data_IF_139284453189
#
_entry.id   IF_139284453189
#
_cell.length_a   1.000
_cell.length_b   1.000
_cell.length_c   1.000
_cell.angle_alpha   90.00
_cell.angle_beta   90.00
_cell.angle_gamma   90.00
#
_symmetry.space_group_name_H-M   'P 1'
#
loop_
_entity.id
_entity.type
_entity.pdbx_description
1 polymer ?
#
# COMPACT_ATOMS: atom_id res chain seq x y z
N UNK A 1 27.95 17.76 17.14
CA UNK A 1 27.00 17.71 18.45
C UNK A 1 26.01 17.88 17.68
N UNK A 2 24.67 17.36 18.04
CA UNK A 2 23.26 17.28 17.09
C UNK A 2 22.67 18.32 16.80
N UNK A 3 22.22 18.41 15.49
CA UNK A 3 21.74 20.08 15.01
C UNK A 3 20.64 20.14 16.02
N UNK A 4 20.28 21.33 16.18
CA UNK A 4 19.38 21.76 17.24
C UNK A 4 18.25 21.78 16.49
N UNK A 5 18.34 21.72 15.07
CA UNK A 5 16.68 21.82 14.19
C UNK A 5 16.61 20.40 14.59
N UNK A 6 17.34 19.48 14.27
CA UNK A 6 16.52 18.14 13.90
C UNK A 6 15.39 17.21 15.33
N UNK A 7 16.04 17.80 16.70
CA UNK A 7 15.75 17.63 17.77
C UNK A 7 13.98 18.78 17.45
N UNK A 8 14.16 19.95 17.41
CA UNK A 8 12.98 20.27 16.95
C UNK A 8 11.76 19.67 16.65
N UNK A 9 11.98 19.50 15.32
CA UNK A 9 11.18 18.98 14.65
C UNK A 9 10.65 17.11 14.87
N UNK A 10 11.33 16.94 15.61
CA UNK A 10 11.32 15.44 16.37
C UNK A 10 10.45 15.05 17.55
N UNK A 11 10.15 16.24 18.56
CA UNK A 11 9.62 16.28 19.47
C UNK A 11 8.08 16.88 19.11
N UNK A 12 7.33 16.23 19.58
CA UNK A 12 5.13 16.21 19.26
C UNK A 12 5.32 17.81 19.75
N UNK A 13 6.04 18.35 21.01
CA UNK A 13 5.44 19.61 21.46
C UNK A 13 5.22 20.53 20.78
N UNK A 14 6.75 20.05 19.89
CA UNK A 14 6.48 21.48 19.19
C UNK A 14 5.99 21.96 17.80
N UNK A 15 4.97 21.01 17.77
CA UNK A 15 3.78 21.23 16.52
C UNK A 15 2.59 21.58 16.94
N UNK A 16 1.88 22.26 16.61
CA UNK A 16 0.59 23.24 17.36
C UNK A 16 -0.74 22.08 16.36
N UNK A 17 -0.42 20.93 15.85
CA UNK A 17 -2.04 20.32 15.30
C UNK A 17 -2.36 19.67 16.51
N UNK A 18 -3.63 19.87 16.77
CA UNK A 18 -5.12 19.15 17.38
C UNK A 18 -5.14 17.79 16.72
N UNK A 19 -5.49 16.62 17.34
CA UNK A 19 -6.19 15.62 16.86
C UNK A 19 -7.68 16.18 16.20
N UNK A 20 -7.67 15.53 14.52
CA UNK A 20 -8.55 16.01 14.19
C UNK A 20 -10.34 15.84 14.64
N UNK A 21 -10.42 14.66 14.84
CA UNK A 21 -11.47 13.73 15.94
C UNK A 21 -11.10 13.78 16.96
N UNK A 22 -11.20 14.60 17.86
CA UNK A 22 -10.80 15.03 19.23
C UNK A 22 -12.01 14.04 20.21
N UNK A 23 -13.63 14.31 19.51
CA UNK A 23 -15.03 14.52 19.43
C UNK A 23 -15.16 12.86 19.67
N UNK A 24 -14.41 11.91 18.74
CA UNK A 24 -14.89 10.96 18.80
C UNK A 24 -13.99 9.47 19.08
N UNK A 25 -14.34 8.37 19.88
CA UNK A 25 -13.59 7.55 20.36
C UNK A 25 -12.64 6.87 19.04
N UNK A 26 -11.31 6.45 19.22
CA UNK A 26 -10.63 5.70 18.57
C UNK A 26 -11.25 4.48 17.67
N UNK A 27 -12.25 4.04 18.20
CA UNK A 27 -12.75 2.89 17.82
C UNK A 27 -14.08 3.23 16.51
N UNK A 28 -14.66 4.63 16.93
CA UNK A 28 -15.55 5.27 15.86
C UNK A 28 -14.61 5.50 14.60
N UNK A 29 -13.57 5.88 14.79
CA UNK A 29 -13.21 7.05 13.74
C UNK A 29 -12.83 5.56 12.60
N UNK A 30 -13.76 6.06 11.34
CA UNK A 30 -14.09 4.55 10.58
C UNK A 30 -12.48 4.70 9.59
N UNK A 31 -11.89 6.10 9.34
CA UNK A 31 -10.46 5.84 8.30
C UNK A 31 -9.33 5.50 9.28
N UNK A 32 -9.04 4.64 8.82
CA UNK A 32 -7.94 3.81 9.44
C UNK A 32 -6.54 4.81 9.58
N UNK A 33 -6.38 5.46 8.90
CA UNK A 33 -5.19 6.05 8.90
C UNK A 33 -5.51 7.62 9.55
N UNK A 34 -6.56 7.93 9.39
CA UNK A 34 -7.32 8.86 9.90
C UNK A 34 -7.35 8.54 11.90
N UNK A 35 -7.62 7.17 12.51
CA UNK A 35 -7.62 6.93 13.34
C UNK A 35 -6.22 6.71 13.73
N UNK A 36 -5.24 6.22 13.33
CA UNK A 36 -3.56 6.59 13.64
C UNK A 36 -3.17 8.05 13.88
N UNK A 37 -3.46 8.69 13.07
CA UNK A 37 -3.50 9.82 13.55
C UNK A 37 -4.07 10.90 15.07
N UNK A 38 -5.47 10.64 14.83
CA UNK A 38 -5.80 10.44 15.99
C UNK A 38 -4.89 10.05 17.27
N UNK A 39 -4.86 8.69 17.36
CA UNK A 39 -3.94 7.67 18.53
C UNK A 39 -2.52 8.48 18.53
N UNK A 40 -2.05 8.83 17.56
CA UNK A 40 -0.53 9.96 18.01
C UNK A 40 -0.62 11.05 18.54
N UNK A 41 -1.86 11.88 18.18
CA UNK A 41 -1.93 13.39 19.11
C UNK A 41 -2.26 12.89 20.22
N UNK A 42 -3.25 11.76 20.55
CA UNK A 42 -3.88 11.33 21.96
C UNK A 42 -2.70 10.88 22.97
N UNK A 43 -1.62 10.51 22.30
CA UNK A 43 -0.35 9.69 22.91
C UNK A 43 0.80 10.95 23.03
N UNK A 44 0.32 12.34 22.94
CA UNK A 44 1.06 13.36 23.02
C UNK A 44 2.60 12.84 23.99
N UNK A 45 1.82 12.58 25.62
CA UNK A 45 2.87 12.71 26.65
C UNK A 45 3.54 11.42 26.25
N UNK A 46 3.46 10.88 25.24
CA UNK A 46 4.09 9.30 25.69
C UNK A 46 5.87 9.38 25.03
N UNK A 47 6.59 8.90 25.70
CA UNK A 47 8.30 9.08 25.50
C UNK A 47 8.75 9.44 24.12
N UNK A 48 7.87 8.25 23.45
CA UNK A 48 8.70 8.11 21.85
C UNK A 48 8.04 9.12 21.39
N UNK A 49 7.07 10.03 21.63
CA UNK A 49 6.30 10.92 20.56
C UNK A 49 7.92 12.42 21.04
N UNK A 50 8.13 12.22 22.23
CA UNK A 50 8.98 13.15 22.49
C UNK A 50 10.27 13.27 21.49
N UNK A 51 10.66 11.92 20.75
CA UNK A 51 12.35 11.78 20.62
C UNK A 51 11.93 11.63 19.73
N UNK A 52 11.08 11.18 18.70
CA UNK A 52 10.60 10.17 17.11
C UNK A 52 9.12 10.45 16.68
N UNK A 53 8.43 11.44 16.56
CA UNK A 53 7.21 12.19 16.48
C UNK A 53 7.43 12.24 14.63
N UNK A 54 8.11 12.72 14.32
CA UNK A 54 8.75 12.79 12.77
C UNK A 54 8.29 11.22 12.68
N UNK A 55 9.22 10.49 12.69
CA UNK A 55 8.83 9.19 12.26
C UNK A 55 7.48 8.60 12.29
N UNK A 56 6.91 8.65 13.32
CA UNK A 56 5.60 7.93 13.23
C UNK A 56 4.59 8.79 12.50
N UNK A 57 4.77 10.38 12.42
CA UNK A 57 4.20 11.56 11.98
C UNK A 57 4.46 11.04 9.75
N UNK A 58 5.63 10.28 9.34
CA UNK A 58 5.37 10.16 8.91
C UNK A 58 5.08 8.52 8.12
N UNK A 59 4.61 7.51 9.05
CA UNK A 59 4.05 6.72 9.10
C UNK A 59 2.57 6.91 8.90
N UNK A 60 2.22 7.79 9.49
CA UNK A 60 0.82 8.04 9.20
C UNK A 60 0.56 8.67 8.20
N UNK A 61 1.36 9.47 7.69
CA UNK A 61 1.27 9.93 6.23
C UNK A 61 1.43 8.86 5.15
N UNK A 62 2.26 8.16 5.51
CA UNK A 62 2.00 6.64 4.41
C UNK A 62 1.23 5.85 4.50
N UNK A 63 -0.04 5.59 5.79
CA UNK A 63 -1.08 5.39 5.66
C UNK A 63 -2.02 6.38 4.91
N UNK A 64 -2.42 7.78 5.39
CA UNK A 64 -2.88 8.83 4.66
C UNK A 64 -2.59 8.59 2.58
N UNK A 65 -1.57 8.18 2.48
CA UNK A 65 -1.41 8.17 0.96
C UNK A 65 -1.85 6.69 0.43
N UNK A 66 -2.22 5.49 1.31
CA UNK A 66 -2.43 4.68 0.89
C UNK A 66 -4.06 4.51 0.67
N UNK A 67 -4.48 5.09 1.81
CA UNK A 67 -6.16 5.14 1.70
C UNK A 67 -6.25 6.56 0.50
N UNK A 68 -5.66 7.75 0.39
CA UNK A 68 -6.06 8.48 -0.99
C UNK A 68 -5.60 7.34 -2.57
N UNK A 69 -4.59 6.67 -2.43
CA UNK A 69 -4.44 6.02 -3.60
C UNK A 69 -5.42 4.74 -3.83
N UNK A 70 -6.05 4.14 -2.78
CA UNK A 70 -7.06 3.13 -2.82
C UNK A 70 -8.30 3.65 -3.32
N UNK A 71 -8.97 5.08 -3.13
CA UNK A 71 -10.20 5.45 -2.90
C UNK A 71 -10.21 5.92 -4.39
N UNK A 72 -9.59 6.57 -5.25
CA UNK A 72 -9.00 6.77 -6.33
C UNK A 72 -9.19 5.44 -7.56
N UNK A 73 -8.03 4.64 -6.99
CA UNK A 73 -8.06 3.27 -7.66
C UNK A 73 -9.60 2.73 -7.83
N UNK A 74 -10.41 2.71 -6.62
CA UNK A 74 -12.00 2.45 -6.74
C UNK A 74 -12.56 3.52 -7.57
N UNK A 75 -12.16 4.75 -7.13
CA UNK A 75 -12.78 5.70 -8.10
C UNK A 75 -13.00 5.70 -9.67
N UNK A 76 -11.90 4.94 -10.20
CA UNK A 76 -11.41 5.01 -11.61
C UNK A 76 -11.89 3.24 -11.84
N UNK A 77 -12.08 2.04 -11.11
CA UNK A 77 -12.21 0.62 -11.04
C UNK A 77 -14.06 0.84 -11.49
N UNK A 78 -14.48 1.92 -10.70
CA UNK A 78 -15.79 2.09 -11.19
C UNK A 78 -16.49 3.10 -12.25
N UNK A 79 -15.71 3.81 -12.79
CA UNK A 79 -15.49 4.06 -14.16
C UNK A 79 -15.57 3.35 -15.76
N UNK A 80 -14.62 2.50 -15.12
CA UNK A 80 -13.96 1.40 -16.30
C UNK A 80 -15.23 0.59 -15.99
N UNK A 81 -16.48 0.17 -14.84
CA UNK A 81 -17.05 -0.66 -14.82
C UNK A 81 -17.87 -0.16 -16.10
N UNK A 82 -18.68 0.89 -16.16
CA UNK A 82 -19.10 1.46 -17.02
C UNK A 82 -19.14 1.85 -18.73
N UNK A 83 -17.76 1.37 -18.42
CA UNK A 83 -17.14 1.68 -20.39
C UNK A 83 -17.08 0.27 -20.85
N UNK A 84 -17.31 0.24 -22.22
CA UNK A 84 -16.84 -1.15 -23.06
C UNK A 84 -15.60 -1.40 -23.34
N UNK A 85 -15.18 -2.32 -22.81
CA UNK A 85 -13.49 -2.74 -22.88
C UNK A 85 -13.06 -2.49 -24.25
N UNK A 86 -12.13 -2.22 -24.16
CA UNK A 86 -10.67 -1.75 -25.13
C UNK A 86 -11.16 -0.75 -25.98
N UNK A 87 -12.53 0.28 -25.31
CA UNK A 87 -12.52 1.38 -25.56
C UNK A 87 -11.39 2.33 -25.67
N UNK A 88 -10.96 3.88 -26.41
CA UNK A 88 -10.30 4.80 -26.38
C UNK A 88 -9.94 4.93 -24.81
N UNK A 89 -11.14 5.79 -24.31
CA UNK A 89 -10.94 6.11 -22.75
C UNK A 89 -11.03 4.83 -21.85
N UNK A 90 -11.48 4.25 -21.98
CA UNK A 90 -11.14 2.54 -21.13
C UNK A 90 -9.98 2.53 -20.92
N UNK A 91 -8.87 2.81 -22.17
CA UNK A 91 -7.11 2.13 -21.94
C UNK A 91 -7.01 3.32 -21.35
N UNK A 92 -7.40 4.38 -21.33
CA UNK A 92 -7.03 5.86 -20.36
C UNK A 92 -6.89 5.98 -19.14
N UNK A 93 -8.52 5.10 -18.44
CA UNK A 93 -8.83 5.21 -17.11
C UNK A 93 -7.91 3.69 -16.66
N UNK A 94 -7.74 2.88 -17.60
CA UNK A 94 -6.37 1.68 -17.18
C UNK A 94 -5.22 2.42 -16.62
N UNK A 95 -4.59 3.08 -17.68
CA UNK A 95 -3.46 3.37 -17.48
C UNK A 95 -3.61 4.14 -15.83
N UNK A 96 -4.37 5.76 -15.64
CA UNK A 96 -4.77 5.88 -14.51
C UNK A 96 -4.71 5.25 -12.88
N UNK A 97 -5.27 3.95 -13.30
CA UNK A 97 -5.97 2.94 -12.39
C UNK A 97 -4.50 2.25 -12.10
N UNK A 98 -4.05 1.96 -13.12
CA UNK A 98 -2.44 1.48 -12.84
C UNK A 98 -1.09 2.13 -12.10
N UNK A 99 -1.11 3.75 -12.16
CA UNK A 99 -0.37 4.52 -11.41
C UNK A 99 -1.22 4.73 -10.29
N UNK A 100 -2.32 4.79 -10.01
CA UNK A 100 -2.79 4.61 -8.38
C UNK A 100 -2.08 3.88 -7.35
N UNK A 101 -2.17 1.92 -8.34
CA UNK A 101 -1.90 0.83 -7.82
C UNK A 101 -0.32 1.22 -7.51
N UNK A 102 0.43 1.66 -8.39
CA UNK A 102 2.11 1.53 -8.57
C UNK A 102 2.05 2.83 -7.12
N UNK A 103 1.64 4.23 -7.26
CA UNK A 103 2.14 4.87 -6.15
C UNK A 103 1.38 4.13 -4.51
N UNK A 104 -0.07 3.31 -4.20
CA UNK A 104 -0.39 2.54 -3.54
C UNK A 104 1.04 1.63 -2.62
N UNK A 105 1.52 0.67 -3.59
CA UNK A 105 2.87 0.01 -3.23
C UNK A 105 3.92 0.34 -2.98
N UNK A 106 3.92 1.70 -3.81
CA UNK A 106 5.10 2.36 -2.88
C UNK A 106 4.56 3.20 -1.55
N UNK A 107 3.71 3.40 -1.21
CA UNK A 107 3.42 3.69 -0.06
C UNK A 107 3.45 2.63 0.70
N UNK A 108 3.18 1.14 0.44
CA UNK A 108 3.18 0.00 1.32
C UNK A 108 4.74 -0.35 1.46
N UNK A 109 5.38 -0.31 0.21
CA UNK A 109 6.98 -0.26 0.78
C UNK A 109 7.90 0.87 2.20
N UNK A 110 6.83 1.85 1.91
CA UNK A 110 8.05 3.27 2.45
C UNK A 110 7.17 2.75 4.25
N UNK A 111 5.89 2.08 4.09
CA UNK A 111 5.65 1.40 5.23
C UNK A 111 6.40 0.36 6.05
N UNK A 112 6.72 -0.57 5.12
CA UNK A 112 7.39 -1.71 5.09
C UNK A 112 9.24 -1.39 5.94
N UNK A 113 9.72 -0.15 5.36
CA UNK A 113 10.78 0.46 5.45
C UNK A 113 10.87 1.38 7.04
N UNK A 114 9.39 2.16 7.57
CA UNK A 114 9.78 2.39 8.44
C UNK A 114 9.98 1.11 9.72
N UNK A 115 8.50 0.04 9.35
CA UNK A 115 8.83 -1.51 10.07
C UNK A 115 10.19 -2.04 10.57
N UNK A 116 11.09 -1.63 9.29
CA UNK A 116 12.43 -2.23 9.61
C UNK A 116 13.59 -1.13 9.90
N UNK A 117 12.92 0.02 10.34
CA UNK A 117 13.85 0.88 11.34
C UNK A 117 14.41 0.78 12.22
N UNK A 118 15.67 1.37 12.82
CA UNK A 118 16.70 0.59 13.80
C UNK A 118 15.89 1.09 14.74
N UNK A 119 14.78 1.89 14.97
CA UNK A 119 13.61 2.27 16.10
C UNK A 119 13.05 1.38 16.02
N UNK A 120 11.96 0.87 15.28
CA UNK A 120 10.85 0.22 15.36
C UNK A 120 11.60 -1.27 15.49
N UNK A 121 12.42 -1.89 15.08
CA UNK A 121 13.30 -2.86 15.25
C UNK A 121 13.88 -3.22 16.62
N UNK A 122 14.50 -2.11 17.20
CA UNK A 122 14.91 -1.79 18.31
C UNK A 122 13.47 -2.61 19.27
N UNK A 123 12.58 -1.45 19.46
CA UNK A 123 11.22 -1.39 20.10
C UNK A 123 10.37 -3.20 20.29
N UNK A 124 10.33 -3.86 18.88
CA UNK A 124 9.84 -5.37 18.77
C UNK A 124 10.95 -6.21 19.43
N UNK A 125 12.00 -5.82 19.63
CA UNK A 125 12.75 -6.86 19.38
C UNK A 125 12.90 -6.85 21.64
N UNK A 126 12.88 -5.35 22.08
CA UNK A 126 12.65 -5.50 23.89
C UNK A 126 11.59 -5.96 24.22
N UNK A 127 10.17 -6.16 23.49
CA UNK A 127 9.06 -7.03 23.71
C UNK A 127 9.07 -8.36 22.82
N UNK A 128 10.18 -8.74 22.36
CA UNK A 128 10.28 -10.34 21.72
C UNK A 128 9.22 -10.61 20.78
N UNK A 129 9.22 -9.64 20.00
CA UNK A 129 8.30 -9.56 18.56
C UNK A 129 8.36 -9.69 17.24
N UNK A 130 8.24 -10.47 16.44
CA UNK A 130 9.11 -9.89 14.92
C UNK A 130 7.95 -8.90 14.03
N UNK A 131 8.47 -8.22 13.26
CA UNK A 131 8.28 -7.19 12.15
C UNK A 131 7.10 -7.93 11.46
N UNK A 132 7.39 -9.47 10.76
CA UNK A 132 7.14 -10.16 10.11
C UNK A 132 5.98 -10.94 10.55
N UNK A 133 5.44 -10.84 11.71
CA UNK A 133 4.06 -11.06 12.69
C UNK A 133 3.49 -10.17 12.70
N UNK A 134 3.53 -8.75 12.72
CA UNK A 134 3.21 -7.55 12.64
C UNK A 134 2.24 -7.31 11.65
N UNK A 135 2.92 -7.46 10.53
CA UNK A 135 2.56 -7.19 9.39
C UNK A 135 2.51 -7.91 8.11
N UNK A 136 1.83 -9.19 8.45
CA UNK A 136 2.24 -10.18 7.05
C UNK A 136 1.99 -10.43 5.98
N UNK A 137 0.77 -9.87 6.01
CA UNK A 137 -0.01 -9.27 4.53
C UNK A 137 0.88 -7.92 3.77
N UNK A 138 1.00 -6.52 4.73
CA UNK A 138 2.12 -6.11 3.83
C UNK A 138 3.67 -6.75 3.07
N UNK A 139 3.95 -7.74 3.91
CA UNK A 139 5.52 -8.59 3.50
C UNK A 139 4.88 -8.97 2.02
N UNK A 140 3.90 -9.39 2.28
CA UNK A 140 3.37 -10.62 1.19
C UNK A 140 3.26 -9.64 -0.11
N UNK A 141 3.20 -8.31 -0.18
CA UNK A 141 3.11 -7.27 -1.25
C UNK A 141 4.38 -7.40 -1.88
N UNK A 142 4.92 -7.14 -0.92
CA UNK A 142 6.77 -6.56 -1.26
C UNK A 142 7.33 -7.44 -2.73
N UNK A 143 7.49 -8.17 -2.56
CA UNK A 143 7.75 -8.90 -4.67
C UNK A 143 6.86 -7.97 -5.40
N UNK A 144 5.56 -7.65 -5.19
CA UNK A 144 5.08 -6.37 -6.24
C UNK A 144 5.28 -4.81 -6.19
N UNK A 145 5.95 -4.79 -4.87
CA UNK A 145 6.65 -3.19 -5.66
C UNK A 145 8.13 -2.97 -5.36
N UNK A 146 8.55 -4.21 -5.62
CA UNK A 146 10.05 -4.13 -5.94
C UNK A 146 10.31 -4.64 -7.08
N UNK A 147 9.60 -5.39 -7.89
CA UNK A 147 8.90 -5.84 -9.05
C UNK A 147 8.57 -4.34 -10.00
N UNK A 148 7.86 -3.75 -9.39
CA UNK A 148 7.40 -2.05 -10.07
C UNK A 148 8.64 -1.01 -9.86
N UNK A 149 9.67 -1.36 -8.93
CA UNK A 149 10.42 -0.36 -8.39
C UNK A 149 11.64 -1.16 -9.40
N UNK A 150 11.98 -2.29 -9.73
CA UNK A 150 12.80 -2.78 -10.92
C UNK A 150 12.15 -2.56 -12.42
N UNK A 151 11.03 -2.39 -12.96
CA UNK A 151 10.42 -1.60 -13.53
C UNK A 151 10.69 -0.11 -13.94
N UNK A 152 11.15 0.95 -13.03
CA UNK A 152 11.59 1.94 -12.72
C UNK A 152 12.96 2.08 -13.10
N UNK A 153 13.65 0.65 -12.82
CA UNK A 153 15.11 0.75 -13.58
C UNK A 153 15.02 0.45 -15.17
N UNK A 154 14.08 0.54 -15.64
CA UNK A 154 13.78 0.32 -17.16
C UNK A 154 13.59 1.78 -18.08
N UNK A 155 13.20 2.85 -16.96
CA UNK A 155 13.30 4.44 -17.00
C UNK A 155 15.00 5.10 -16.78
N UNK A 156 15.47 4.21 -16.01
CA UNK A 156 16.69 4.75 -14.69
C UNK A 156 17.58 3.50 -15.22
N UNK A 157 18.25 2.84 -16.57
CA UNK A 157 18.95 1.71 -16.58
C UNK A 157 19.91 1.58 -15.61
N UNK A 158 20.45 0.98 -15.01
CA UNK A 158 22.04 1.04 -14.53
C UNK A 158 23.33 0.32 -15.47
N UNK A 159 24.23 0.73 -15.60
CA UNK A 159 25.36 0.42 -16.39
C UNK A 159 24.91 -1.11 -16.71
N UNK A 160 24.98 -1.92 -15.73
CA UNK A 160 24.26 -3.62 -15.93
C UNK A 160 23.67 -3.94 -16.56
N UNK A 161 22.27 -2.99 -16.97
CA UNK A 161 21.03 -3.52 -17.08
C UNK A 161 20.91 -3.56 -18.56
N UNK A 162 20.95 -5.28 -19.21
CA UNK A 162 20.76 -5.29 -20.57
C UNK A 162 19.45 -5.15 -21.07
N UNK A 163 19.51 -5.16 -22.83
CA UNK A 163 17.89 -4.68 -22.80
C UNK A 163 17.33 -5.94 -22.66
N UNK A 164 17.28 -6.76 -23.28
CA UNK A 164 16.60 -8.20 -22.93
C UNK A 164 16.11 -8.37 -21.51
N UNK A 165 16.96 -7.87 -20.41
CA UNK A 165 16.42 -8.10 -18.79
C UNK A 165 15.91 -6.90 -18.60
N UNK A 166 15.49 -5.63 -19.71
CA UNK A 166 14.54 -4.89 -19.19
C UNK A 166 13.17 -5.19 -20.51
N UNK A 167 12.82 -5.79 -21.25
CA UNK A 167 11.56 -6.35 -21.78
C UNK A 167 11.10 -7.54 -21.16
N UNK A 168 12.01 -8.17 -20.19
CA UNK A 168 11.59 -9.39 -19.63
C UNK A 168 10.72 -8.49 -18.30
N UNK A 169 11.29 -7.49 -18.16
CA UNK A 169 10.52 -7.13 -16.57
C UNK A 169 9.62 -6.12 -17.17
N UNK A 170 9.91 -5.14 -18.65
CA UNK A 170 8.42 -4.72 -19.06
C UNK A 170 7.42 -5.54 -18.85
N UNK A 171 7.55 -6.93 -19.39
CA UNK A 171 6.08 -7.57 -19.86
C UNK A 171 5.60 -8.18 -18.63
N UNK A 172 6.41 -8.30 -17.17
CA UNK A 172 6.04 -9.27 -16.10
C UNK A 172 4.70 -8.29 -15.09
N UNK A 173 4.85 -6.98 -16.25
CA UNK A 173 3.40 -5.96 -15.20
C UNK A 173 2.32 -6.40 -16.54
N UNK A 174 2.91 -5.50 -17.31
CA UNK A 174 1.55 -4.95 -18.77
C UNK A 174 1.01 -6.17 -18.73
N UNK A 175 -0.12 -5.82 -19.64
CA UNK A 175 -1.27 -6.49 -19.99
C UNK A 175 -1.13 -8.30 -20.83
N UNK A 176 0.00 -8.22 -21.25
CA UNK A 176 0.16 -9.88 -21.17
C UNK A 176 1.13 -10.69 -20.39
N UNK A 177 1.03 -10.17 -19.01
CA UNK A 177 1.72 -11.02 -18.04
C UNK A 177 1.13 -10.84 -16.54
N UNK A 178 0.24 -10.12 -16.22
CA UNK A 178 0.13 -9.87 -14.53
C UNK A 178 -1.02 -9.10 -14.33
N UNK A 179 -2.40 -8.90 -15.50
CA UNK A 179 -3.52 -8.29 -15.06
C UNK A 179 -4.42 -9.39 -15.26
N UNK A 180 -5.06 -10.49 -13.68
CA UNK A 180 -5.80 -11.35 -14.03
C UNK A 180 -6.84 -10.82 -13.60
N UNK A 181 -8.13 -10.95 -14.04
CA UNK A 181 -9.47 -10.40 -13.44
C UNK A 181 -9.95 -11.45 -12.76
N UNK A 182 -10.03 -11.56 -11.39
CA UNK A 182 -10.55 -12.24 -10.33
C UNK A 182 -11.76 -12.33 -10.07
N UNK A 183 -12.83 -13.37 -10.35
CA UNK A 183 -13.82 -13.33 -10.05
C UNK A 183 -14.63 -12.55 -8.51
N UNK A 184 -15.68 -11.76 -8.74
CA UNK A 184 -16.43 -10.93 -7.46
C UNK A 184 -17.13 -12.08 -7.00
N UNK A 185 -17.71 -12.18 -5.60
CA UNK A 185 -18.43 -13.12 -5.38
C UNK A 185 -20.15 -13.44 -6.06
N UNK A 186 -20.57 -12.28 -6.59
CA UNK A 186 -21.50 -12.48 -7.16
C UNK A 186 -21.86 -12.52 -8.70
N UNK A 187 -20.33 -13.24 -9.31
CA UNK A 187 -20.87 -13.48 -10.83
C UNK A 187 -21.44 -15.00 -11.05
N UNK A 188 -22.15 -15.10 -10.28
CA UNK A 188 -22.83 -16.31 -10.40
C UNK A 188 -24.21 -16.19 -11.54
N UNK A 189 -24.07 -16.67 -12.99
CA UNK A 189 -25.65 -16.06 -13.37
C UNK A 189 -24.87 -15.02 -14.71
N UNK A 190 -24.05 -14.35 -14.91
CA UNK A 190 -23.56 -13.78 -15.68
C UNK A 190 -23.23 -14.43 -16.85
N UNK A 191 -24.02 -13.92 -18.36
CA UNK A 191 -23.80 -14.54 -19.25
C UNK A 191 -22.59 -14.04 -19.87
N UNK A 192 -21.86 -14.91 -20.60
CA UNK A 192 -20.38 -14.49 -21.36
C UNK A 192 -20.06 -13.24 -21.99
N UNK A 193 -21.07 -12.91 -22.59
CA UNK A 193 -20.82 -11.24 -23.30
C UNK A 193 -20.66 -10.42 -22.35
N UNK A 194 -21.11 -10.06 -21.63
CA UNK A 194 -21.54 -9.22 -20.34
C UNK A 194 -19.82 -9.30 -19.54
N UNK A 195 -19.49 -10.33 -19.12
CA UNK A 195 -18.49 -10.85 -18.92
C UNK A 195 -16.97 -9.72 -19.93
N UNK A 196 -17.76 -10.33 -21.62
CA UNK A 196 -16.22 -10.48 -21.89
C UNK A 196 -16.40 -8.28 -22.66
N UNK A 197 -17.54 -7.99 -22.53
CA UNK A 197 -17.76 -6.35 -22.71
C UNK A 197 -17.62 -5.93 -21.63
N UNK A 198 -17.40 -5.66 -20.35
CA UNK A 198 -17.98 -5.25 -19.19
C UNK A 198 -16.73 -6.03 -17.71
N UNK A 199 -15.52 -6.29 -18.13
CA UNK A 199 -14.92 -7.31 -17.00
C UNK A 199 -15.25 -6.72 -15.46
N UNK A 200 -14.48 -5.64 -15.84
CA UNK A 200 -14.69 -4.49 -14.07
C UNK A 200 -15.94 -4.58 -13.29
N UNK A 201 -17.10 -4.68 -14.13
CA UNK A 201 -18.70 -4.86 -13.57
C UNK A 201 -18.21 -6.53 -12.44
N UNK A 202 -17.41 -7.07 -12.91
CA UNK A 202 -17.55 -8.67 -12.21
C UNK A 202 -16.58 -9.09 -11.97
N UNK A 203 -15.40 -8.37 -12.41
CA UNK A 203 -14.27 -8.98 -11.43
C UNK A 203 -13.52 -8.24 -10.81
N UNK A 204 -12.32 -8.31 -9.81
CA UNK A 204 -11.00 -7.74 -9.41
C UNK A 204 -10.43 -7.37 -10.15
N UNK A 205 -10.24 -6.56 -10.32
CA UNK A 205 -8.64 -6.52 -10.82
C UNK A 205 -7.92 -6.82 -10.18
N UNK A 206 -7.22 -8.01 -10.16
CA UNK A 206 -5.49 -8.71 -9.74
C UNK A 206 -4.37 -8.19 -10.37
N UNK A 207 -3.42 -8.37 -9.42
CA UNK A 207 -1.83 -8.11 -10.00
C UNK A 207 -1.43 -9.71 -9.76
N UNK A 208 -0.95 -10.24 -10.53
CA UNK A 208 0.05 -11.68 -10.78
C UNK A 208 1.29 -11.24 -10.26
N UNK A 209 1.81 -12.21 -9.65
CA UNK A 209 3.64 -12.28 -9.87
C UNK A 209 3.71 -13.76 -9.19
N UNK A 210 4.57 -14.41 -10.17
CA UNK A 210 5.33 -16.24 -10.40
C UNK A 210 6.19 -15.73 -9.88
N UNK A 211 6.44 -16.10 -8.20
CA UNK A 211 7.55 -15.93 -7.53
C UNK A 211 9.08 -16.95 -7.66
N UNK A 212 7.91 -17.94 -8.12
CA UNK A 212 8.55 -19.45 -8.02
C UNK A 212 8.37 -20.42 -9.29
N UNK A 213 9.85 -20.34 -10.04
CA UNK A 213 9.59 -21.28 -10.77
C UNK A 213 9.42 -22.68 -11.39
N UNK A 214 8.26 -23.19 -9.79
CA UNK A 214 7.47 -24.18 -9.80
C UNK A 214 5.78 -24.20 -9.76
N UNK A 215 5.38 -25.29 -11.02
CA UNK A 215 4.10 -25.57 -11.88
C UNK A 215 3.02 -25.82 -10.64
N UNK A 216 3.44 -26.15 -9.19
CA UNK A 216 2.86 -26.48 -8.34
C UNK A 216 2.39 -24.92 -7.18
N UNK A 217 3.26 -23.93 -7.52
CA UNK A 217 3.23 -23.07 -6.64
C UNK A 217 2.19 -21.96 -7.40
N UNK A 218 0.89 -21.25 -6.13
CA UNK A 218 0.09 -20.77 -7.28
C UNK A 218 1.02 -18.71 -7.10
N UNK A 219 0.73 -18.27 -8.18
CA UNK A 219 1.10 -17.20 -8.16
C UNK A 219 0.27 -16.46 -7.12
N UNK A 220 1.69 -15.38 -6.12
CA UNK A 220 1.21 -14.18 -5.50
C UNK A 220 -0.18 -13.39 -5.89
N UNK A 221 -1.02 -13.19 -5.38
CA UNK A 221 -2.02 -12.11 -5.85
C UNK A 221 -1.73 -10.74 -5.05
N UNK A 222 -2.46 -9.66 -6.06
CA UNK A 222 -2.15 -8.95 -4.89
C UNK A 222 -3.62 -7.91 -5.85
N UNK A 223 -4.71 -7.46 -4.42
CA UNK A 223 -5.97 -7.35 -5.44
C UNK A 223 -6.24 -5.63 -4.37
N UNK A 224 -5.95 -4.71 -4.68
CA UNK A 224 -6.24 -3.66 -4.08
C UNK A 224 -8.19 -3.18 -3.44
N UNK A 225 -8.92 -4.02 -3.82
CA UNK A 225 -9.88 -3.17 -3.10
C UNK A 225 -10.20 -4.34 -2.20
N UNK A 226 -9.32 -5.60 -2.30
CA UNK A 226 -9.32 -6.89 -0.78
C UNK A 226 -8.52 -6.71 -0.17
N UNK A 227 -7.48 -6.45 -0.57
CA UNK A 227 -6.47 -6.35 0.55
C UNK A 227 -5.75 -5.02 1.58
N UNK A 228 -6.76 -4.16 0.49
CA UNK A 228 -6.52 -2.74 1.37
C UNK A 228 -6.91 -2.46 3.02
N UNK A 229 -7.38 -2.92 3.38
CA UNK A 229 -8.20 -2.85 4.72
C UNK A 229 -7.42 -3.61 5.84
N UNK A 230 -7.13 -5.07 5.27
CA UNK A 230 -5.86 -5.85 5.70
C UNK A 230 -4.55 -5.28 5.96
N UNK A 231 -4.18 -4.51 5.14
CA UNK A 231 -2.88 -3.85 4.80
C UNK A 231 -3.12 -2.35 6.13
N UNK A 232 -4.01 -1.61 5.71
CA UNK A 232 -3.88 -0.49 6.55
C UNK A 232 -4.22 -0.89 8.37
N UNK A 233 -4.84 -2.05 8.85
CA UNK A 233 -4.87 -2.17 9.69
C UNK A 233 -3.85 -2.91 10.44
N UNK A 234 -3.09 -3.75 9.83
CA UNK A 234 -1.38 -4.20 10.02
C UNK A 234 -0.76 -3.35 10.22
N UNK A 235 -1.26 -1.96 9.27
CA UNK A 235 -0.46 -0.60 9.96
C UNK A 235 -0.67 -0.24 11.02
N UNK A 236 -1.90 0.06 11.14
CA UNK A 236 -2.03 0.49 12.71
C UNK A 236 -1.93 0.24 13.92
N UNK A 237 -1.95 -1.32 13.86
CA UNK A 237 -1.81 -2.38 15.08
C UNK A 237 -0.38 -2.42 15.41
N UNK A 238 0.31 -1.59 14.22
CA UNK A 238 1.90 -1.83 14.57
C UNK A 238 2.42 -0.32 14.78
N UNK A 239 1.25 0.52 14.53
CA UNK A 239 1.74 1.99 15.32
C UNK A 239 1.37 2.07 16.86
N UNK A 240 0.14 1.14 16.69
CA UNK A 240 -0.59 0.98 18.20
C UNK A 240 0.20 0.31 19.06
N UNK A 241 0.82 -0.86 19.04
CA UNK A 241 1.63 -1.59 19.75
C UNK A 241 2.87 -0.76 19.91
N UNK A 242 3.57 0.10 18.76
CA UNK A 242 4.64 1.00 20.01
C UNK A 242 4.03 2.00 20.49
N UNK A 243 3.31 2.16 20.81
CA UNK A 243 2.87 3.70 21.46
C UNK A 243 1.98 3.30 22.76
N UNK A 244 1.37 1.74 23.33
CA UNK A 244 1.57 1.07 24.26
C UNK A 244 2.46 0.94 25.31
#
# INVERSE_FOLDING_TARGET
MPDLSTTMLSNISSWHEDDPNAHLALGDISCVSSRALSLVYRHRAHRLLSEHFLAFRGAVEMMAGMDYHHENFCSLVNQLAQLPFRSAECRQLERRAHHEVVAYLNRVGQFYYFGKSVLVRGLLRAGKRELKDQIPSLISSLPFRHKITAHRSIDFPKECDTGRLQEIHAISIGPLGGQMFVPRQSTIGVRPEELMFYPDRFYYRAYQLILKHDPNVEPASFVPERDHHKYILECYNLIELLLQ
#
